data_IF_787900443357
#
_entry.id   IF_787900443357
#
_cell.length_a   1.000
_cell.length_b   1.000
_cell.length_c   1.000
_cell.angle_alpha   90.00
_cell.angle_beta   90.00
_cell.angle_gamma   90.00
#
_symmetry.space_group_name_H-M   'P 1'
#
loop_
_entity.id
_entity.type
_entity.pdbx_description
1 polymer ?
#
# COMPACT_ATOMS: atom_id res chain seq x y z
N UNK A 1 -0.39 -9.64 1.89
CA UNK A 1 -0.65 -9.03 1.84
C UNK A 1 -1.47 -8.60 0.44
N UNK A 2 -2.60 -8.15 -0.40
CA UNK A 2 -2.95 -7.98 -1.37
C UNK A 2 -2.51 -6.72 -2.26
N UNK A 3 -1.16 -6.84 -2.81
CA UNK A 3 -0.78 -6.00 -3.29
C UNK A 3 -0.67 -6.43 -5.25
N UNK A 4 -1.24 -6.94 -5.33
CA UNK A 4 -1.18 -7.27 -6.73
C UNK A 4 -1.57 -6.71 -7.96
N UNK A 5 -2.40 -5.86 -7.17
CA UNK A 5 -2.63 -4.30 -7.76
C UNK A 5 -1.69 -3.70 -8.08
N UNK A 6 -1.01 -3.15 -7.27
CA UNK A 6 0.14 -2.55 -7.07
C UNK A 6 1.45 -2.88 -8.29
N UNK A 7 1.53 -4.18 -8.01
CA UNK A 7 2.36 -4.83 -8.80
C UNK A 7 2.02 -4.77 -10.04
N UNK A 8 0.86 -5.25 -10.93
CA UNK A 8 0.45 -4.68 -12.25
C UNK A 8 0.25 -3.21 -12.95
N UNK A 9 0.13 -2.21 -11.92
CA UNK A 9 0.11 -1.09 -11.72
C UNK A 9 2.09 -0.38 -11.69
N UNK A 10 2.62 -0.92 -11.40
CA UNK A 10 3.77 -0.96 -11.33
C UNK A 10 4.45 -1.61 -12.64
N UNK A 11 4.01 -2.33 -13.39
CA UNK A 11 4.39 -2.97 -14.79
C UNK A 11 3.94 -2.60 -15.74
N UNK A 12 3.01 -1.14 -15.60
CA UNK A 12 2.50 -0.49 -16.69
C UNK A 12 3.28 1.13 -16.37
N UNK A 13 3.32 1.29 -15.94
CA UNK A 13 4.76 1.78 -15.41
C UNK A 13 6.03 1.95 -16.10
N UNK A 14 6.59 0.92 -15.95
CA UNK A 14 7.89 0.35 -16.81
C UNK A 14 7.65 -0.07 -18.21
N UNK A 15 6.22 -0.22 -18.39
CA UNK A 15 6.20 -0.34 -20.08
C UNK A 15 5.61 0.81 -20.64
N UNK A 16 5.21 2.02 -19.79
CA UNK A 16 4.99 3.26 -20.68
C UNK A 16 6.23 4.14 -20.61
N UNK A 17 7.04 4.03 -19.56
CA UNK A 17 8.31 4.53 -19.53
C UNK A 17 8.92 4.16 -20.63
N UNK A 18 8.94 3.01 -21.35
CA UNK A 18 9.72 2.16 -22.03
C UNK A 18 9.22 2.71 -23.79
N UNK A 19 7.64 2.95 -23.52
CA UNK A 19 6.63 4.05 -24.89
C UNK A 19 6.56 5.51 -24.96
N UNK A 20 7.40 6.11 -24.05
CA UNK A 20 7.68 7.64 -23.58
C UNK A 20 6.09 8.05 -23.26
N UNK A 21 5.26 7.56 -23.47
CA UNK A 21 3.91 7.24 -23.16
C UNK A 21 3.36 7.99 -21.82
N UNK A 22 3.64 9.66 -21.51
CA UNK A 22 3.72 10.41 -20.77
C UNK A 22 2.49 10.34 -20.09
N UNK A 23 0.90 10.42 -20.94
CA UNK A 23 0.01 9.98 -20.10
C UNK A 23 -0.32 8.78 -19.42
N UNK A 24 0.15 7.64 -19.87
CA UNK A 24 0.02 6.37 -19.35
C UNK A 24 0.94 6.07 -17.83
N UNK A 25 2.03 7.22 -17.77
CA UNK A 25 3.05 7.46 -16.97
C UNK A 25 2.26 7.78 -16.00
N UNK A 26 1.68 9.37 -16.08
CA UNK A 26 1.09 9.88 -15.48
C UNK A 26 -0.36 9.14 -14.26
N UNK A 27 -0.99 8.21 -15.17
CA UNK A 27 -2.47 7.54 -14.76
C UNK A 27 -1.65 6.19 -14.19
N UNK A 28 -0.91 5.62 -13.81
CA UNK A 28 0.20 4.22 -13.62
C UNK A 28 0.45 4.71 -12.55
N UNK A 29 1.48 6.23 -12.43
CA UNK A 29 1.92 6.44 -11.45
C UNK A 29 0.59 7.25 -10.12
N UNK A 30 -0.11 7.99 -10.58
CA UNK A 30 -1.42 7.87 -9.68
C UNK A 30 -2.01 7.16 -9.00
N UNK A 31 -2.29 5.81 -9.69
CA UNK A 31 -2.84 4.93 -8.96
C UNK A 31 -1.78 4.24 -7.79
N UNK A 32 -0.59 4.46 -8.48
CA UNK A 32 0.27 3.64 -7.66
C UNK A 32 0.43 4.14 -6.29
N UNK A 33 0.18 5.68 -6.14
CA UNK A 33 0.32 6.50 -4.68
C UNK A 33 -0.99 6.35 -4.03
N UNK A 34 -2.21 6.50 -4.98
CA UNK A 34 -3.11 6.09 -3.93
C UNK A 34 -2.92 4.61 -3.87
N UNK A 35 -2.88 3.37 -4.00
CA UNK A 35 -3.01 2.59 -3.64
C UNK A 35 -2.24 1.84 -2.17
N UNK A 36 -0.89 2.31 -2.45
CA UNK A 36 0.08 2.51 -1.60
C UNK A 36 -0.74 3.21 -0.18
N UNK A 37 -1.35 4.82 -0.65
CA UNK A 37 -1.51 5.07 0.53
C UNK A 37 -2.77 4.45 1.35
N UNK A 38 -3.45 3.97 0.65
CA UNK A 38 -5.01 3.20 1.14
C UNK A 38 -3.99 1.71 2.09
N UNK A 39 -3.54 1.45 0.95
CA UNK A 39 -2.54 -0.24 1.77
C UNK A 39 -2.00 0.61 3.29
N UNK A 40 -1.10 1.52 3.25
CA UNK A 40 -0.64 2.00 4.07
C UNK A 40 -1.48 2.94 5.37
N UNK A 41 -2.61 3.13 5.44
CA UNK A 41 -3.69 3.26 6.03
C UNK A 41 -4.52 2.37 6.94
N UNK A 42 -4.63 1.31 5.57
CA UNK A 42 -4.89 -0.16 6.30
C UNK A 42 -4.12 -0.59 7.62
N UNK A 43 -2.74 -0.57 7.26
CA UNK A 43 -1.75 -1.45 7.84
C UNK A 43 -1.61 -0.47 9.28
N UNK A 44 -1.28 1.00 9.23
CA UNK A 44 -1.18 1.52 10.56
C UNK A 44 -2.65 1.10 11.31
N UNK A 45 -3.62 0.98 10.94
CA UNK A 45 -4.95 0.73 11.54
C UNK A 45 -4.88 -0.81 12.13
N UNK A 46 -3.76 -1.57 11.54
CA UNK A 46 -3.54 -3.32 12.03
C UNK A 46 -2.48 -3.03 13.21
N UNK A 47 -1.74 -2.11 13.21
CA UNK A 47 -0.13 -1.72 14.01
C UNK A 47 -1.16 -1.14 15.09
N UNK A 48 -1.83 -0.42 15.23
CA UNK A 48 -2.46 0.36 16.25
C UNK A 48 -3.40 -0.83 16.84
N UNK A 49 -4.16 -1.71 16.37
CA UNK A 49 -4.60 -2.94 16.95
C UNK A 49 -4.03 -4.04 17.57
N UNK A 50 -2.65 -4.54 17.31
CA UNK A 50 -1.75 -5.46 17.37
C UNK A 50 -1.04 -4.66 18.97
N UNK A 51 -1.12 -3.05 18.55
CA UNK A 51 -0.35 -2.58 20.00
C UNK A 51 -1.35 -2.53 21.07
N UNK A 52 -2.55 -2.74 20.88
CA UNK A 52 -3.32 -2.45 22.23
C UNK A 52 -3.87 -4.18 22.26
N UNK A 53 -3.58 -4.92 21.68
CA UNK A 53 -3.99 -6.15 22.05
C UNK A 53 -2.41 -6.27 23.47
N UNK A 54 -1.66 -6.40 22.67
CA UNK A 54 -0.56 -6.40 23.72
C UNK A 54 -0.36 -5.66 24.85
N UNK A 55 -0.77 -4.59 24.51
CA UNK A 55 -1.06 -3.54 26.22
C UNK A 55 -2.03 -4.61 27.26
N UNK A 56 -2.77 -5.04 26.24
CA UNK A 56 -4.41 -5.79 27.31
C UNK A 56 -3.50 -6.82 28.08
N UNK A 57 -3.00 -7.52 27.04
CA UNK A 57 -2.40 -8.55 27.83
C UNK A 57 -1.15 -8.54 29.06
N UNK A 58 -0.45 -7.62 28.47
CA UNK A 58 0.72 -7.24 29.19
C UNK A 58 -0.12 -6.82 30.70
N UNK A 59 -1.25 -6.72 30.74
CA UNK A 59 -2.15 -5.79 31.77
C UNK A 59 -2.64 -7.17 32.80
N UNK A 60 -2.76 -8.11 31.90
CA UNK A 60 -3.76 -9.15 32.36
C UNK A 60 -2.35 -10.23 32.75
N UNK A 61 -1.66 -10.09 32.79
CA UNK A 61 -0.32 -11.44 32.80
C UNK A 61 0.11 -10.58 33.93
N UNK A 62 -0.26 -8.94 34.98
CA UNK A 62 0.26 -8.65 36.18
C UNK A 62 -0.90 -8.52 37.23
#
# INVERSE_FOLDING_TARGET
MGAEHMRLACADLVQACRQMDKRNLSLSLNWIKNEFAHIRTKLEVVVQMERKIMRLESKHKK
#
